data_IF_780558969171
#
_entry.id   IF_780558969171
#
_cell.length_a   1.000
_cell.length_b   1.000
_cell.length_c   1.000
_cell.angle_alpha   90.00
_cell.angle_beta   90.00
_cell.angle_gamma   90.00
#
_symmetry.space_group_name_H-M   'P 1'
#
loop_
_entity.id
_entity.type
_entity.pdbx_description
1 polymer ?
#
# COMPACT_ATOMS: atom_id res chain seq x y z
N UNK A 1 24.91 -21.70 -4.19
CA UNK A 1 25.34 -20.30 -3.68
C UNK A 1 25.04 -19.07 -3.45
N UNK A 2 25.06 -18.81 -1.81
CA UNK A 2 24.73 -17.94 -1.14
C UNK A 2 25.28 -17.08 -1.23
N UNK A 3 25.09 -15.85 -2.36
CA UNK A 3 25.42 -15.23 -2.30
C UNK A 3 25.37 -13.84 -1.23
N UNK A 4 26.00 -13.51 -0.36
CA UNK A 4 25.45 -13.18 0.64
C UNK A 4 24.79 -11.64 0.10
N UNK A 5 23.86 -10.98 -0.08
CA UNK A 5 22.82 -10.45 -0.93
C UNK A 5 22.64 -8.70 0.58
N UNK A 6 23.99 -7.87 0.79
CA UNK A 6 24.20 -7.07 1.79
C UNK A 6 22.70 -6.75 1.88
N UNK A 7 21.37 -6.26 1.24
CA UNK A 7 20.33 -5.48 1.22
C UNK A 7 18.93 -6.45 1.56
N UNK A 8 19.25 -7.66 1.62
CA UNK A 8 18.13 -8.75 1.76
C UNK A 8 17.76 -8.79 3.31
N UNK A 9 18.56 -8.42 4.12
CA UNK A 9 17.47 -8.03 5.52
C UNK A 9 17.00 -6.47 5.34
N UNK A 10 17.27 -5.59 4.58
CA UNK A 10 16.52 -4.43 4.21
C UNK A 10 15.24 -4.51 3.65
N UNK A 11 15.01 -5.42 2.62
CA UNK A 11 13.89 -5.81 2.29
C UNK A 11 13.18 -6.84 2.94
N UNK A 12 13.26 -7.37 3.99
CA UNK A 12 12.99 -8.16 5.16
C UNK A 12 12.17 -7.40 5.67
N UNK A 13 13.14 -6.44 6.19
CA UNK A 13 12.36 -5.17 7.63
C UNK A 13 11.17 -4.20 6.67
N UNK A 14 11.90 -4.30 5.16
CA UNK A 14 10.89 -3.12 4.59
C UNK A 14 9.08 -3.97 4.47
N UNK A 15 9.00 -5.43 4.11
CA UNK A 15 8.25 -6.24 4.30
C UNK A 15 7.64 -5.59 5.79
N UNK A 16 8.34 -6.29 6.95
CA UNK A 16 7.94 -6.37 7.80
C UNK A 16 7.11 -4.54 8.44
N UNK A 17 7.69 -3.77 8.22
CA UNK A 17 7.32 -2.28 8.37
C UNK A 17 6.05 -1.80 7.57
N UNK A 18 5.97 -2.07 6.07
CA UNK A 18 4.68 -2.46 5.39
C UNK A 18 3.82 -2.88 6.24
N UNK A 19 3.65 -4.79 7.12
CA UNK A 19 2.72 -5.13 7.56
C UNK A 19 2.08 -3.94 8.44
N UNK A 20 3.26 -3.58 9.21
CA UNK A 20 3.08 -3.14 10.54
C UNK A 20 2.38 -1.66 10.51
N UNK A 21 2.83 -0.96 9.64
CA UNK A 21 2.43 0.95 9.33
C UNK A 21 1.03 0.26 8.34
N UNK A 22 1.01 0.03 7.50
CA UNK A 22 0.43 0.13 6.63
C UNK A 22 -1.10 -1.24 6.75
N UNK A 23 -1.29 -1.94 7.09
CA UNK A 23 -1.98 -2.99 8.19
C UNK A 23 -2.56 -3.20 9.03
N UNK A 24 -1.58 -3.14 10.61
CA UNK A 24 -1.85 -3.34 11.21
C UNK A 24 -2.58 -2.05 12.17
N UNK A 25 -1.47 -1.16 11.90
CA UNK A 25 -2.26 0.04 13.00
C UNK A 25 -3.43 0.60 12.19
N UNK A 26 -3.24 0.63 11.01
CA UNK A 26 -4.51 1.57 10.32
C UNK A 26 -6.40 0.54 10.71
N UNK A 27 -5.69 -0.76 11.05
CA UNK A 27 -6.78 -1.47 11.17
C UNK A 27 -7.50 -1.09 12.43
N UNK A 28 -6.49 -1.41 13.71
CA UNK A 28 -6.84 -0.90 15.16
C UNK A 28 -6.95 0.47 15.08
N UNK A 29 -6.63 1.67 14.66
CA UNK A 29 -7.23 3.07 14.30
C UNK A 29 -8.72 3.15 13.57
N UNK A 30 -8.91 1.86 12.57
CA UNK A 30 -10.35 2.22 11.95
C UNK A 30 -11.55 1.14 13.22
N UNK A 31 -10.87 0.28 13.90
CA UNK A 31 -11.79 -0.05 14.71
C UNK A 31 -12.17 0.75 15.94
N UNK A 32 -10.83 1.32 16.33
CA UNK A 32 -10.94 2.42 17.40
C UNK A 32 -12.13 3.50 16.98
N UNK A 33 -11.73 4.42 15.61
CA UNK A 33 -12.26 5.06 15.36
C UNK A 33 -13.88 5.02 14.96
N UNK A 34 -14.13 3.79 14.84
CA UNK A 34 -15.62 3.37 14.63
C UNK A 34 -16.49 3.68 15.80
N UNK A 35 -15.74 2.38 16.78
CA UNK A 35 -16.12 3.25 18.66
C UNK A 35 -16.05 3.76 18.89
N UNK A 36 -15.55 5.34 18.70
CA UNK A 36 -15.58 6.48 19.39
C UNK A 36 -16.19 7.44 18.52
N UNK A 37 -17.15 6.64 17.15
CA UNK A 37 -17.69 7.49 16.41
C UNK A 37 -17.10 8.59 15.85
N UNK A 38 -15.68 8.45 15.78
CA UNK A 38 -14.94 9.41 14.97
C UNK A 38 -14.91 9.58 13.16
N UNK A 39 -16.16 10.41 12.75
CA UNK A 39 -16.55 9.97 11.15
C UNK A 39 -15.63 10.57 10.39
N UNK A 40 -14.28 11.57 10.54
CA UNK A 40 -13.64 12.20 9.89
C UNK A 40 -12.44 10.83 9.67
N UNK A 41 -11.91 10.33 10.55
CA UNK A 41 -11.46 9.64 10.98
C UNK A 41 -11.58 7.89 10.31
N UNK A 42 -12.85 7.77 10.35
CA UNK A 42 -13.22 6.50 9.30
C UNK A 42 -13.30 6.70 8.01
N UNK A 43 -13.82 7.88 7.61
CA UNK A 43 -13.80 8.34 6.58
C UNK A 43 -12.68 8.47 5.33
N UNK A 44 -11.55 8.90 6.37
CA UNK A 44 -10.32 9.27 5.77
C UNK A 44 -9.55 7.52 5.74
N UNK A 45 -9.82 6.94 6.83
CA UNK A 45 -9.24 5.32 7.21
C UNK A 45 -10.02 4.26 5.68
N UNK A 46 -11.52 4.58 5.55
CA UNK A 46 -11.47 3.84 4.29
C UNK A 46 -11.66 4.53 2.99
N UNK A 47 -10.94 5.82 2.70
CA UNK A 47 -10.21 6.14 1.59
C UNK A 47 -8.66 5.25 1.26
N UNK A 48 -8.13 5.34 2.45
CA UNK A 48 -6.91 4.85 2.90
C UNK A 48 -6.91 3.74 2.34
N UNK A 49 -8.34 2.97 3.06
CA UNK A 49 -7.97 1.05 2.61
C UNK A 49 -7.85 0.87 1.23
N UNK A 50 -9.18 1.62 0.38
CA UNK A 50 -8.81 1.55 -0.90
C UNK A 50 -8.01 1.44 -1.59
N UNK A 51 -7.33 2.47 -1.73
CA UNK A 51 -5.86 2.68 -2.14
C UNK A 51 -4.35 2.34 -1.92
N UNK A 52 -4.65 1.75 -0.51
CA UNK A 52 -3.72 0.61 -0.02
C UNK A 52 -3.60 -0.77 -0.31
N UNK A 53 -5.34 -1.03 -0.96
CA UNK A 53 -4.89 -2.05 -1.43
C UNK A 53 -4.28 -2.72 -2.79
N UNK A 54 -3.58 -1.39 -3.17
CA UNK A 54 -2.89 -2.13 -4.54
C UNK A 54 -1.42 -2.53 -3.54
N UNK A 55 -1.59 -2.37 -2.34
CA UNK A 55 -0.15 -3.45 -1.79
C UNK A 55 -0.11 -4.09 -1.76
N UNK A 56 -1.51 -5.31 -1.45
CA UNK A 56 -2.33 -6.61 -1.33
C UNK A 56 -2.20 -7.63 -2.87
N UNK A 57 -2.69 -6.33 -3.65
CA UNK A 57 -2.14 -6.56 -5.09
C UNK A 57 -1.02 -6.72 -5.39
N UNK A 58 0.03 -5.64 -5.09
CA UNK A 58 1.22 -6.04 -5.27
C UNK A 58 2.00 -7.52 -4.09
N UNK A 59 1.36 -7.54 -3.40
CA UNK A 59 1.86 -9.14 -2.86
C UNK A 59 1.61 -10.31 -3.66
N UNK A 60 0.52 -9.87 -4.64
CA UNK A 60 -0.31 -11.16 -5.18
C UNK A 60 0.22 -11.28 -6.59
N UNK A 61 0.96 -10.30 -7.17
CA UNK A 61 1.65 -10.59 -8.59
C UNK A 61 3.12 -10.60 -8.11
N UNK A 62 3.63 -10.54 -6.89
CA UNK A 62 5.05 -11.05 -6.61
C UNK A 62 5.03 -12.22 -6.20
N UNK A 63 3.98 -13.12 -5.57
CA UNK A 63 3.68 -14.22 -5.44
C UNK A 63 4.15 -14.99 -6.82
N UNK A 64 3.53 -14.61 -8.19
CA UNK A 64 3.45 -14.94 -9.24
C UNK A 64 4.73 -14.42 -10.07
N UNK A 65 5.46 -13.56 -8.94
CA UNK A 65 7.16 -13.27 -9.93
C UNK A 65 6.90 -12.53 -11.26
N UNK A 66 5.88 -11.84 -10.68
CA UNK A 66 5.42 -10.87 -12.39
C UNK A 66 5.90 -9.37 -11.93
N UNK A 67 7.04 -8.97 -12.91
CA UNK A 67 8.11 -7.78 -12.99
C UNK A 67 7.01 -6.41 -12.66
N UNK A 68 5.56 -6.29 -13.03
CA UNK A 68 4.70 -5.11 -13.12
C UNK A 68 4.92 -5.35 -11.53
N UNK A 69 4.79 -5.98 -10.94
CA UNK A 69 4.60 -6.19 -9.40
C UNK A 69 5.87 -4.75 -8.55
N UNK A 70 6.57 -4.59 -9.33
CA UNK A 70 7.71 -3.42 -8.98
C UNK A 70 7.32 -2.23 -9.07
N UNK A 71 6.63 -1.86 -10.01
CA UNK A 71 5.04 -0.58 -10.38
C UNK A 71 4.17 -0.55 -9.97
N UNK A 72 3.54 -1.85 -9.30
CA UNK A 72 2.49 -1.53 -8.25
C UNK A 72 3.06 -0.97 -6.89
N UNK A 73 3.89 -1.57 -6.73
CA UNK A 73 4.80 -1.58 -5.43
C UNK A 73 4.79 -0.18 -4.71
N UNK A 74 5.45 0.74 -6.00
CA UNK A 74 6.12 1.80 -5.99
C UNK A 74 5.22 2.81 -6.09
N UNK A 75 3.99 2.61 -7.00
CA UNK A 75 2.65 3.74 -7.02
C UNK A 75 1.66 3.42 -5.77
N UNK A 76 1.93 2.46 -5.06
CA UNK A 76 1.20 2.37 -3.59
C UNK A 76 1.64 2.92 -2.50
N UNK A 77 3.31 3.22 -2.72
CA UNK A 77 4.42 4.05 -1.48
C UNK A 77 3.98 5.39 -2.09
N UNK A 78 3.49 5.67 -3.16
CA UNK A 78 3.17 7.62 -3.65
C UNK A 78 1.54 7.70 -3.39
N UNK A 79 0.71 6.50 -3.67
CA UNK A 79 -0.46 7.26 -3.54
C UNK A 79 -1.06 7.26 -2.09
N UNK A 80 -0.32 5.90 -1.26
CA UNK A 80 -0.76 5.89 0.17
C UNK A 80 -0.75 7.25 0.62
N UNK A 81 0.58 8.23 0.42
CA UNK A 81 0.58 9.68 1.22
C UNK A 81 -0.42 10.51 0.93
N UNK A 82 -0.67 10.46 -0.25
CA UNK A 82 -1.19 11.82 -1.36
C UNK A 82 -2.74 11.10 -0.78
N UNK A 83 -3.45 9.84 -0.48
CA UNK A 83 -4.57 9.52 0.02
C UNK A 83 -4.81 10.24 1.67
N UNK A 84 -3.87 10.04 2.13
CA UNK A 84 -3.89 11.13 3.45
C UNK A 84 -3.74 12.18 3.99
N UNK A 85 -3.26 13.00 2.79
CA UNK A 85 -3.05 14.42 3.00
C UNK A 85 -4.38 15.26 1.57
N UNK A 86 -4.45 14.30 1.07
CA UNK A 86 -5.47 15.15 -0.41
C UNK A 86 -6.50 15.93 0.02
N UNK A 87 -7.29 15.37 0.90
CA UNK A 87 -8.74 16.14 0.86
C UNK A 87 -8.75 16.80 2.03
N UNK A 88 -9.23 17.85 1.71
CA UNK A 88 -9.58 19.65 2.30
C UNK A 88 -10.81 19.15 3.81
N UNK A 89 -11.55 18.34 3.05
CA UNK A 89 -13.09 18.52 3.73
C UNK A 89 -12.67 17.69 5.07
N UNK A 90 -12.16 16.67 4.61
CA UNK A 90 -11.90 15.57 5.77
C UNK A 90 -10.27 16.07 6.70
N UNK A 91 -9.75 17.24 6.17
CA UNK A 91 -8.96 17.59 6.95
C UNK A 91 -8.90 18.54 8.02
N UNK A 92 -10.11 19.43 7.37
CA UNK A 92 -10.74 20.75 8.34
C UNK A 92 -11.67 19.94 9.75
N UNK A 93 -12.53 18.60 9.15
CA UNK A 93 -13.24 17.62 9.95
C UNK A 93 -12.55 17.30 11.22
N UNK A 94 -10.57 16.79 10.85
CA UNK A 94 -9.94 15.95 11.85
C UNK A 94 -9.74 17.21 12.85
N UNK A 95 -9.25 17.64 11.89
CA UNK A 95 -8.32 19.70 12.86
C UNK A 95 -9.38 20.09 14.13
N UNK A 96 -11.20 19.94 13.21
CA UNK A 96 -11.39 21.03 14.59
C UNK A 96 -12.41 19.82 15.69
N UNK A 97 -12.12 18.40 15.49
CA UNK A 97 -12.45 17.27 16.09
C UNK A 97 -11.47 17.64 17.33
N UNK A 98 -12.57 17.33 18.77
CA UNK A 98 -12.25 17.50 20.12
C UNK A 98 -10.94 16.47 20.76
N UNK A 99 -9.88 17.15 20.69
CA UNK A 99 -8.52 16.91 21.19
C UNK A 99 -8.69 15.65 21.86
N UNK A 100 -8.52 14.14 21.91
CA UNK A 100 -8.18 13.15 22.62
C UNK A 100 -6.87 12.02 21.71
N UNK A 101 -6.96 11.10 22.88
CA UNK A 101 -5.69 10.08 22.52
C UNK A 101 -5.94 9.73 21.30
N UNK A 102 -7.36 9.20 20.57
CA UNK A 102 -7.44 8.76 19.39
C UNK A 102 -6.59 9.65 18.20
N UNK A 103 -7.13 10.77 18.14
CA UNK A 103 -6.53 11.84 17.41
C UNK A 103 -4.84 11.99 17.23
N UNK A 104 -4.55 11.72 18.40
CA UNK A 104 -2.89 11.97 18.40
C UNK A 104 -2.18 11.15 18.29
N UNK A 105 -2.72 9.45 18.19
CA UNK A 105 -2.38 8.57 17.57
C UNK A 105 -2.51 8.65 16.32
N UNK A 106 -3.72 8.67 15.94
CA UNK A 106 -4.26 8.75 14.58
C UNK A 106 -2.73 9.88 13.76
N UNK A 107 -3.03 10.89 14.46
CA UNK A 107 -1.88 11.79 13.58
C UNK A 107 -0.52 11.68 13.70
N UNK A 108 -0.25 11.35 14.48
CA UNK A 108 1.10 10.57 14.50
C UNK A 108 1.27 9.55 14.04
N UNK A 109 0.46 8.41 13.89
CA UNK A 109 0.26 7.43 12.40
C UNK A 109 0.19 7.99 11.00
N UNK A 110 -0.18 8.59 10.95
CA UNK A 110 -0.36 9.20 9.75
C UNK A 110 0.77 10.00 8.82
N UNK A 111 1.40 10.45 10.33
CA UNK A 111 2.67 11.01 9.41
C UNK A 111 4.04 9.86 9.31
N UNK A 112 4.17 9.06 10.48
CA UNK A 112 4.83 7.95 10.41
C UNK A 112 4.86 7.29 9.16
N UNK A 113 3.69 7.04 8.65
CA UNK A 113 2.97 6.30 7.65
C UNK A 113 3.99 6.76 6.32
N UNK A 114 3.35 8.71 6.01
CA UNK A 114 3.94 9.07 5.22
C UNK A 114 5.55 9.50 5.29
N UNK A 115 6.03 9.21 6.23
CA UNK A 115 7.87 9.42 6.13
C UNK A 115 8.42 7.78 5.58
N UNK A 116 7.66 6.65 6.21
CA UNK A 116 7.64 5.21 5.63
C UNK A 116 7.54 5.05 4.51
N UNK A 117 6.83 5.92 3.63
CA UNK A 117 6.43 5.92 2.03
C UNK A 117 7.19 6.47 1.22
N UNK A 118 7.62 7.51 2.23
CA UNK A 118 8.68 8.88 1.01
C UNK A 118 9.86 8.14 0.91
N UNK A 119 10.47 7.12 2.20
CA UNK A 119 11.53 6.75 2.29
C UNK A 119 12.14 5.05 1.62
N UNK A 120 10.56 4.47 1.50
CA UNK A 120 10.47 3.03 1.02
C UNK A 120 10.69 3.44 -0.67
N UNK A 121 9.78 4.75 -1.21
CA UNK A 121 10.02 5.03 -2.52
C UNK A 121 11.23 5.13 -2.83
N UNK A 122 12.35 6.30 -2.25
CA UNK A 122 13.14 6.62 -2.49
C UNK A 122 14.37 5.04 -2.36
N UNK A 123 14.15 4.28 -1.89
CA UNK A 123 14.80 3.05 -1.25
C UNK A 123 14.32 1.96 -2.34
N UNK A 124 13.12 1.86 -3.11
CA UNK A 124 12.70 1.09 -4.17
C UNK A 124 13.33 1.66 -5.64
N UNK A 125 13.32 3.02 -5.56
CA UNK A 125 13.95 3.62 -7.08
C UNK A 125 15.36 3.14 -7.94
N UNK A 126 16.52 2.06 -7.14
CA UNK A 126 17.62 1.52 -7.80
C UNK A 126 16.81 0.31 -8.44
N UNK A 127 15.54 -0.43 -8.07
CA UNK A 127 14.79 -1.50 -8.35
C UNK A 127 13.77 -1.44 -9.64
N UNK A 128 13.45 -0.48 -9.75
CA UNK A 128 12.88 -0.20 -10.76
C UNK A 128 12.94 -0.67 -12.40
N UNK A 129 14.13 -0.90 -12.38
CA UNK A 129 14.70 -1.48 -13.53
C UNK A 129 14.12 -3.42 -13.85
N UNK A 130 14.05 -4.06 -12.67
CA UNK A 130 13.73 -5.15 -12.19
C UNK A 130 12.08 -5.39 -13.22
N UNK A 131 11.38 -3.81 -13.05
CA UNK A 131 9.89 -4.55 -13.84
C UNK A 131 10.07 -4.22 -15.15
N UNK A 132 11.47 -4.03 -15.81
CA UNK A 132 11.47 -4.16 -17.67
C UNK A 132 12.55 -5.08 -17.56
N UNK A 133 12.53 -6.05 -16.54
CA UNK A 133 13.61 -7.21 -17.31
C UNK A 133 12.80 -7.93 -17.65
N UNK A 134 13.11 -8.92 -18.75
CA UNK A 134 13.28 -10.25 -18.56
C UNK A 134 13.49 -11.55 -18.46
N UNK A 135 14.16 -11.69 -17.62
CA UNK A 135 15.14 -12.73 -16.59
C UNK A 135 14.59 -12.33 -14.96
N UNK A 136 13.55 -11.19 -14.23
CA UNK A 136 13.24 -11.21 -13.07
C UNK A 136 14.17 -11.86 -12.25
N UNK A 137 13.74 -13.01 -12.22
CA UNK A 137 14.46 -14.46 -11.52
C UNK A 137 15.24 -15.18 -11.53
N UNK A 138 16.39 -14.62 -12.82
CA UNK A 138 17.66 -15.26 -12.78
C UNK A 138 18.91 -14.12 -12.53
N UNK A 139 18.49 -13.03 -11.85
CA UNK A 139 19.44 -11.56 -11.59
C UNK A 139 19.09 -11.96 -9.37
N UNK A 140 19.85 -12.12 -8.65
CA UNK A 140 19.88 -12.12 -7.10
C UNK A 140 19.12 -11.14 -6.81
N UNK A 141 19.61 -9.88 -7.60
CA UNK A 141 19.03 -8.28 -7.25
C UNK A 141 17.04 -8.47 -6.88
N UNK A 142 16.55 -8.37 -8.33
CA UNK A 142 15.07 -8.79 -8.51
C UNK A 142 15.05 -9.88 -7.59
N UNK A 143 15.20 -10.70 -7.57
CA UNK A 143 14.54 -12.38 -6.85
C UNK A 143 14.53 -11.84 -5.36
N UNK A 144 15.71 -11.53 -4.90
CA UNK A 144 15.44 -11.18 -2.85
C UNK A 144 13.77 -10.36 -2.90
N UNK A 145 12.87 -9.92 -3.95
CA UNK A 145 11.71 -8.92 -3.48
C UNK A 145 10.80 -10.29 -3.55
N UNK A 146 10.96 -11.25 -4.06
CA UNK A 146 9.84 -12.25 -3.89
C UNK A 146 10.10 -13.05 -2.59
N UNK A 147 11.20 -13.41 -2.15
CA UNK A 147 11.35 -14.05 -0.86
C UNK A 147 10.23 -14.12 0.54
N UNK A 148 9.76 -12.94 0.46
CA UNK A 148 8.68 -12.88 1.47
C UNK A 148 7.56 -12.46 1.08
N UNK A 149 6.98 -12.62 -0.36
CA UNK A 149 5.30 -12.82 -0.71
C UNK A 149 5.52 -14.33 -1.29
N UNK A 150 6.38 -15.27 -1.44
CA UNK A 150 6.78 -16.30 -1.76
C UNK A 150 6.20 -17.46 -0.11
N UNK A 151 7.14 -16.57 1.09
CA UNK A 151 6.62 -17.19 2.03
C UNK A 151 5.62 -16.92 2.63
N UNK A 152 4.81 -15.71 2.58
CA UNK A 152 3.51 -15.71 2.30
C UNK A 152 2.23 -16.13 1.88
N UNK A 153 3.00 -16.92 1.10
CA UNK A 153 1.53 -18.29 0.18
C UNK A 153 1.93 -18.87 1.00
N UNK A 154 3.20 -19.58 1.10
CA UNK A 154 3.25 -21.04 2.07
C UNK A 154 2.21 -20.51 3.19
N UNK A 155 2.13 -19.50 3.85
CA UNK A 155 1.80 -19.33 5.03
C UNK A 155 0.07 -19.60 5.31
N UNK A 156 -0.31 -18.74 4.29
CA UNK A 156 -1.47 -18.25 3.96
C UNK A 156 -2.70 -19.19 2.78
N UNK A 157 -1.77 -19.17 2.01
CA UNK A 157 -1.83 -20.08 0.72
C UNK A 157 -1.26 -21.25 0.08
N UNK A 158 -0.85 -21.99 1.26
CA UNK A 158 -0.06 -23.58 1.03
C UNK A 158 -0.51 -24.11 -0.44
N UNK A 159 -2.25 -24.34 -0.52
CA UNK A 159 -2.48 -25.03 -1.44
C UNK A 159 -3.00 -24.31 -2.55
N UNK A 160 -2.94 -23.33 -2.80
CA UNK A 160 -2.67 -22.41 -4.31
C UNK A 160 -1.67 -22.96 -4.79
N UNK A 161 -1.79 -22.66 -6.67
CA UNK A 161 -0.69 -22.26 -7.37
C UNK A 161 -0.60 -21.30 -7.17
N UNK A 162 0.81 -20.49 -7.56
CA UNK A 162 1.36 -19.10 -7.68
C UNK A 162 0.35 -18.89 -8.50
N UNK A 163 0.67 -19.08 -9.90
CA UNK A 163 -0.39 -18.52 -11.30
C UNK A 163 -1.67 -18.32 -11.13
N UNK A 164 -2.55 -18.99 -9.79
CA UNK A 164 -3.89 -18.64 -9.69
C UNK A 164 -3.51 -17.37 -9.40
N UNK A 165 -3.09 -17.20 -7.77
CA UNK A 165 -2.69 -16.19 -7.44
C UNK A 165 -2.36 -14.76 -8.16
N UNK A 166 -1.37 -15.15 -8.92
CA UNK A 166 -0.84 -14.16 -9.72
C UNK A 166 -1.87 -13.69 -10.56
N UNK A 167 -2.83 -14.27 -11.13
CA UNK A 167 -4.30 -14.19 -12.10
C UNK A 167 -5.26 -13.12 -11.60
N UNK A 168 -5.80 -13.67 -10.28
CA UNK A 168 -6.37 -12.78 -9.15
C UNK A 168 -5.54 -11.39 -8.81
N UNK A 169 -4.25 -11.41 -8.73
CA UNK A 169 -3.38 -10.18 -8.78
C UNK A 169 -3.49 -9.39 -10.04
N UNK A 170 -3.49 -9.61 -11.37
CA UNK A 170 -3.85 -9.24 -12.51
C UNK A 170 -5.01 -8.77 -12.81
N UNK A 171 -6.35 -9.48 -12.89
CA UNK A 171 -7.47 -9.21 -12.34
C UNK A 171 -7.82 -8.21 -11.87
N UNK A 172 -7.33 -8.20 -10.29
CA UNK A 172 -7.94 -7.10 -9.33
C UNK A 172 -6.64 -5.89 -9.64
N UNK A 173 -5.81 -5.83 -9.92
CA UNK A 173 -5.09 -4.54 -10.70
C UNK A 173 -5.52 -4.13 -11.90
N UNK A 174 -6.69 -4.83 -13.04
CA UNK A 174 -7.19 -4.05 -13.84
C UNK A 174 -8.91 -3.70 -13.19
N UNK A 175 -9.35 -3.89 -12.48
CA UNK A 175 -10.17 -3.37 -11.83
C UNK A 175 -9.79 -2.12 -10.78
N UNK A 176 -8.81 -2.56 -10.07
CA UNK A 176 -8.04 -1.27 -9.42
C UNK A 176 -7.89 -0.17 -10.31
N UNK A 177 -7.26 0.31 -11.53
CA UNK A 177 -6.96 0.71 -12.52
C UNK A 177 -8.07 1.62 -13.54
N UNK A 178 -9.06 0.91 -13.75
CA UNK A 178 -10.13 1.25 -14.07
C UNK A 178 -11.12 2.47 -13.19
N UNK A 179 -11.13 1.61 -11.78
CA UNK A 179 -11.47 2.55 -10.41
C UNK A 179 -10.69 4.10 -10.45
N UNK A 180 -9.34 3.57 -10.01
CA UNK A 180 -8.92 4.69 -10.19
C UNK A 180 -8.69 5.93 -11.33
N UNK A 181 -8.51 5.43 -12.52
CA UNK A 181 -9.17 5.94 -13.59
C UNK A 181 -10.33 6.94 -13.59
N UNK A 182 -11.32 6.26 -13.32
CA UNK A 182 -12.60 6.95 -13.85
C UNK A 182 -12.75 8.16 -12.05
N UNK A 183 -11.96 7.41 -10.93
CA UNK A 183 -11.79 8.40 -10.06
C UNK A 183 -11.24 9.65 -10.59
N UNK A 184 -10.47 9.62 -11.25
CA UNK A 184 -8.85 10.88 -11.48
C UNK A 184 -9.88 11.92 -12.82
N UNK A 185 -9.92 11.00 -13.66
CA UNK A 185 -10.70 11.64 -14.50
C UNK A 185 -12.31 12.48 -14.45
N UNK A 186 -13.32 11.56 -13.63
CA UNK A 186 -14.32 12.78 -13.94
C UNK A 186 -14.74 12.56 -12.56
N UNK A 187 -14.40 12.10 -11.66
CA UNK A 187 -15.00 12.61 -9.99
C UNK A 187 -14.25 13.37 -9.82
N UNK A 188 -12.69 13.86 -9.59
CA UNK A 188 -12.12 14.32 -9.18
C UNK A 188 -12.28 15.84 -9.73
N UNK A 189 -12.47 15.95 -10.86
CA UNK A 189 -12.43 17.01 -11.64
C UNK A 189 -13.95 17.85 -11.28
N UNK A 190 -15.17 16.90 -11.07
CA UNK A 190 -16.37 17.53 -10.23
C UNK A 190 -16.30 18.05 -8.86
N UNK A 191 -15.57 17.27 -8.05
CA UNK A 191 -15.75 17.22 -6.53
C UNK A 191 -14.31 17.60 -5.80
N UNK A 192 -13.36 18.05 -6.60
CA UNK A 192 -11.93 18.69 -6.26
C UNK A 192 -11.87 18.04 -5.35
N UNK A 193 -11.10 18.69 -4.18
CA UNK A 193 -10.69 18.40 -2.97
C UNK A 193 -11.32 17.43 -1.75
N UNK A 194 -12.55 17.67 -2.30
CA UNK A 194 -13.71 17.04 -1.27
C UNK A 194 -14.09 15.83 -0.99
N UNK A 195 -14.08 14.80 -0.55
CA UNK A 195 -14.31 13.20 -0.30
C UNK A 195 -15.87 13.50 -0.41
N UNK A 196 -16.62 14.61 0.00
CA UNK A 196 -18.15 14.51 0.51
C UNK A 196 -18.98 14.54 -0.82
N UNK A 197 -19.83 14.27 -1.12
CA UNK A 197 -20.96 14.93 -2.34
C UNK A 197 -21.36 16.23 -1.83
N UNK A 198 -21.37 17.64 -2.70
CA UNK A 198 -22.13 18.75 -1.68
C UNK A 198 -23.70 18.80 -2.49
#
# INVERSE_FOLDING_TARGET
MDYDIWFRPFVWIDYRLAVLFLVIIPLILLIWAFVQKAEGIQRLLTIYWKVSSLVAITIYLMIAQYPVSFISGLMAQILIPISLWFWVDINDEIEYQTSGVLKFIFTSWRWATTVYCILGTLAFIPFLGCAFSANVMKTAYCRVWFEVPLLFKEYFHANSKAEFLGFLGITTLVIYVVYLSYFVLIKLGKQGRSASPQ
#
